data_IF_070480122745
#
_entry.id   IF_070480122745
#
_cell.length_a   1.000
_cell.length_b   1.000
_cell.length_c   1.000
_cell.angle_alpha   90.00
_cell.angle_beta   90.00
_cell.angle_gamma   90.00
#
_symmetry.space_group_name_H-M   'P 1'
#
loop_
_entity.id
_entity.type
_entity.pdbx_description
1 polymer ?
#
# COMPACT_ATOMS: atom_id res chain seq x y z
N UNK A 1 -1.54 -30.14 -14.30
CA UNK A 1 -0.39 -29.68 -14.56
C UNK A 1 -0.46 -28.93 -15.91
N UNK A 2 -0.91 -27.45 -16.42
CA UNK A 2 -1.35 -26.74 -17.17
C UNK A 2 -0.69 -25.33 -17.48
N UNK A 3 0.42 -24.74 -17.64
CA UNK A 3 0.83 -23.93 -17.66
C UNK A 3 0.59 -22.80 -18.35
N UNK A 4 -0.34 -22.48 -18.47
CA UNK A 4 -1.15 -21.14 -19.44
C UNK A 4 -1.29 -20.26 -18.59
N UNK A 5 -0.14 -19.16 -17.91
CA UNK A 5 -0.70 -17.95 -17.01
C UNK A 5 -0.18 -16.88 -17.80
N UNK A 6 -1.53 -16.49 -18.37
CA UNK A 6 -1.60 -15.29 -18.98
C UNK A 6 -1.04 -13.85 -18.65
N UNK A 7 -0.22 -13.14 -18.80
CA UNK A 7 1.16 -11.94 -18.05
C UNK A 7 0.60 -10.80 -18.04
N UNK A 8 -0.87 -10.85 -18.26
CA UNK A 8 -1.47 -9.29 -18.03
C UNK A 8 -2.48 -9.02 -16.80
N UNK A 9 -2.59 -9.73 -15.71
CA UNK A 9 -3.81 -9.73 -15.11
C UNK A 9 -2.81 -9.56 -13.37
N UNK A 10 -2.54 -8.46 -13.01
CA UNK A 10 -2.11 -8.03 -11.73
C UNK A 10 -0.77 -8.65 -11.13
N UNK A 11 0.40 -7.84 -11.80
CA UNK A 11 1.87 -8.91 -11.71
C UNK A 11 2.07 -8.80 -10.00
N UNK A 12 1.83 -7.69 -9.32
CA UNK A 12 1.92 -8.04 -7.74
C UNK A 12 1.45 -9.02 -6.92
N UNK A 13 0.16 -8.52 -6.86
CA UNK A 13 -1.39 -9.81 -6.44
C UNK A 13 -0.24 -11.26 -6.71
N UNK A 14 0.03 -11.42 -8.38
CA UNK A 14 0.64 -12.93 -8.27
C UNK A 14 2.34 -13.01 -7.85
N UNK A 15 2.65 -12.62 -7.90
CA UNK A 15 4.31 -12.26 -7.50
C UNK A 15 3.64 -12.42 -5.84
N UNK A 16 2.66 -11.86 -5.28
CA UNK A 16 2.87 -12.02 -3.76
C UNK A 16 1.89 -13.79 -3.37
N UNK A 17 1.41 -14.20 -4.37
CA UNK A 17 0.96 -16.05 -4.44
C UNK A 17 2.04 -16.58 -4.35
N UNK A 18 3.13 -15.92 -5.01
CA UNK A 18 4.22 -17.25 -5.86
C UNK A 18 5.61 -16.69 -4.62
N UNK A 19 5.82 -15.62 -4.45
CA UNK A 19 6.74 -15.14 -3.03
C UNK A 19 6.18 -15.32 -1.59
N UNK A 20 6.77 -14.77 -0.71
CA UNK A 20 6.22 -14.93 0.06
C UNK A 20 6.04 -13.41 0.19
N UNK A 21 4.99 -12.85 1.17
CA UNK A 21 3.96 -11.80 0.80
C UNK A 21 4.85 -10.75 1.66
N UNK A 22 5.72 -10.53 2.73
CA UNK A 22 5.94 -10.33 3.59
C UNK A 22 7.52 -9.46 2.67
N UNK A 23 8.18 -10.44 1.94
CA UNK A 23 9.05 -9.89 1.01
C UNK A 23 8.98 -9.30 -0.06
N UNK A 24 7.36 -9.41 -0.70
CA UNK A 24 6.74 -8.65 -2.24
C UNK A 24 6.74 -7.15 -0.86
N UNK A 25 5.83 -7.11 -0.12
CA UNK A 25 5.61 -5.84 0.76
C UNK A 25 6.72 -5.18 0.85
N UNK A 26 7.90 -5.88 1.28
CA UNK A 26 9.08 -4.93 1.54
C UNK A 26 9.55 -4.62 0.40
N UNK A 27 10.12 -5.26 -0.75
CA UNK A 27 10.80 -4.62 -2.17
C UNK A 27 10.04 -3.68 -2.75
N UNK A 28 8.28 -4.10 -2.48
CA UNK A 28 7.71 -2.63 -2.82
C UNK A 28 7.67 -1.60 -2.23
N UNK A 29 7.64 -1.52 -1.10
CA UNK A 29 8.03 -0.32 -0.28
C UNK A 29 9.45 -0.01 -0.35
N UNK A 30 10.65 -0.67 -0.72
CA UNK A 30 11.45 -0.21 -0.87
C UNK A 30 11.68 0.32 -1.99
N UNK A 31 11.04 0.12 -3.13
CA UNK A 31 10.97 0.49 -4.48
C UNK A 31 10.43 1.77 -4.63
N UNK A 32 9.70 2.30 -4.06
CA UNK A 32 8.66 3.05 -3.95
C UNK A 32 9.58 4.08 -3.18
N UNK A 33 10.31 3.63 -1.90
CA UNK A 33 11.37 5.01 -1.55
C UNK A 33 12.22 5.52 -2.35
N UNK A 34 12.70 4.44 -3.19
CA UNK A 34 13.29 5.40 -4.75
C UNK A 34 12.96 5.93 -5.43
N UNK A 35 11.86 5.31 -5.66
CA UNK A 35 11.19 6.44 -6.87
C UNK A 35 10.71 7.52 -6.38
N UNK A 36 10.35 7.79 -5.22
CA UNK A 36 10.11 9.03 -4.23
C UNK A 36 11.05 10.10 -4.00
N UNK A 37 12.74 9.44 -3.50
CA UNK A 37 13.82 9.95 -3.52
C UNK A 37 14.36 10.59 -5.02
N UNK A 38 14.21 9.63 -6.28
CA UNK A 38 14.29 10.23 -7.67
C UNK A 38 13.39 11.09 -7.89
N UNK A 39 12.43 11.67 -7.23
CA UNK A 39 11.52 12.67 -7.74
C UNK A 39 12.70 14.07 -7.37
N UNK A 40 12.97 13.82 -6.56
CA UNK A 40 14.09 15.05 -6.40
C UNK A 40 14.73 15.37 -7.60
N UNK A 41 15.03 14.23 -8.33
CA UNK A 41 16.13 14.59 -9.25
C UNK A 41 15.66 14.82 -10.63
N UNK A 42 14.16 14.95 -10.84
CA UNK A 42 13.75 15.91 -12.09
C UNK A 42 13.53 16.76 -12.20
N UNK A 43 14.12 17.02 -13.48
CA UNK A 43 14.46 18.58 -13.64
C UNK A 43 12.83 19.27 -15.23
N UNK A 44 13.19 17.45 -16.00
CA UNK A 44 11.74 17.74 -16.65
C UNK A 44 10.47 17.66 -16.21
N UNK A 45 9.42 18.31 -17.09
CA UNK A 45 7.97 17.69 -16.95
C UNK A 45 7.90 16.14 -17.36
N UNK A 46 8.20 15.31 -18.28
CA UNK A 46 8.05 13.97 -18.74
C UNK A 46 8.89 13.17 -17.51
N UNK A 47 10.01 13.65 -16.56
CA UNK A 47 10.64 13.16 -16.06
C UNK A 47 9.52 12.70 -14.14
N UNK A 48 8.74 14.06 -14.10
CA UNK A 48 8.23 14.27 -13.09
C UNK A 48 7.04 13.12 -13.32
N UNK A 49 6.24 12.75 -14.57
CA UNK A 49 5.26 12.35 -14.59
C UNK A 49 5.62 10.91 -14.90
N UNK A 50 6.57 10.29 -15.33
CA UNK A 50 7.01 9.14 -15.54
C UNK A 50 7.20 8.87 -13.88
N UNK A 51 7.99 9.61 -13.12
CA UNK A 51 8.20 9.20 -11.57
C UNK A 51 7.17 9.52 -11.42
N UNK A 52 5.81 9.93 -11.35
CA UNK A 52 4.38 9.59 -11.04
C UNK A 52 3.78 8.34 -11.17
N UNK A 53 3.78 7.98 -12.45
CA UNK A 53 3.42 6.63 -13.01
C UNK A 53 4.44 5.27 -12.52
N UNK A 54 4.85 5.36 -11.94
CA UNK A 54 5.59 4.15 -11.12
C UNK A 54 5.93 4.34 -9.76
N UNK A 55 5.68 5.63 -9.03
CA UNK A 55 4.70 5.78 -7.80
C UNK A 55 3.83 5.55 -7.90
N UNK A 56 2.59 5.73 -8.20
CA UNK A 56 1.35 5.08 -8.03
C UNK A 56 0.87 3.87 -8.51
N UNK A 57 2.47 2.84 -9.58
CA UNK A 57 2.17 1.94 -9.93
C UNK A 57 2.26 0.95 -8.22
N UNK A 58 3.37 1.57 -7.81
CA UNK A 58 3.95 0.90 -6.72
C UNK A 58 3.03 0.77 -5.72
N UNK A 59 2.57 1.94 -5.03
CA UNK A 59 1.83 2.04 -4.27
C UNK A 59 0.47 1.45 -4.50
N UNK A 60 -0.17 1.21 -5.54
CA UNK A 60 -1.88 0.00 -5.91
C UNK A 60 -1.02 -1.34 -5.92
N UNK A 61 0.29 -1.26 -5.17
CA UNK A 61 0.40 -3.07 -4.62
C UNK A 61 0.37 -3.55 -3.41
N UNK A 62 0.61 -2.36 -2.18
CA UNK A 62 0.80 -2.31 -0.99
C UNK A 62 -0.49 -2.63 -0.08
N UNK A 63 -1.49 -2.05 -0.94
CA UNK A 63 -2.33 -2.18 -0.19
C UNK A 63 -3.56 -3.55 -0.42
N UNK A 64 -3.60 -3.92 -1.23
CA UNK A 64 -4.05 -5.47 -1.77
C UNK A 64 -3.14 -6.28 -0.98
N UNK A 65 -1.60 -6.29 -1.07
CA UNK A 65 -0.66 -7.23 -0.67
C UNK A 65 -1.14 -7.39 1.35
N UNK A 66 -1.06 -5.98 1.97
CA UNK A 66 -1.52 -5.75 3.07
C UNK A 66 -2.64 -6.80 3.71
N UNK A 67 -3.77 -6.52 2.77
CA UNK A 67 -4.87 -7.04 2.57
C UNK A 67 -4.96 -8.54 3.04
N UNK A 68 -4.16 -9.63 2.10
CA UNK A 68 -3.42 -10.63 1.79
C UNK A 68 -3.00 -10.85 3.08
N UNK A 69 -2.16 -10.11 3.66
CA UNK A 69 -1.45 -10.41 4.89
C UNK A 69 -1.76 -10.33 5.80
N UNK A 70 -3.20 -9.80 5.90
CA UNK A 70 -4.10 -9.74 7.59
C UNK A 70 -5.25 -11.06 7.07
N UNK A 71 -5.57 -11.65 6.10
CA UNK A 71 -6.49 -12.75 6.04
C UNK A 71 -5.43 -14.17 6.41
N UNK A 72 -4.10 -13.99 6.08
CA UNK A 72 -3.78 -14.98 6.88
C UNK A 72 -3.07 -15.04 8.27
N UNK A 73 -3.28 -13.87 8.92
CA UNK A 73 -2.58 -13.96 10.51
C UNK A 73 -4.01 -13.91 11.52
N UNK A 74 -5.07 -13.53 10.61
CA UNK A 74 -6.51 -12.95 11.48
C UNK A 74 -7.73 -13.87 10.99
N UNK A 75 -8.85 -14.44 11.82
CA UNK A 75 -9.83 -14.78 11.48
C UNK A 75 -10.78 -14.08 10.97
N UNK A 76 -11.59 -14.33 9.96
CA UNK A 76 -12.66 -13.54 9.12
C UNK A 76 -13.67 -12.19 10.06
N UNK A 77 -13.53 -12.49 11.34
CA UNK A 77 -14.58 -11.99 12.12
C UNK A 77 -13.64 -10.76 12.79
N UNK A 78 -12.52 -10.61 12.83
CA UNK A 78 -11.35 -10.01 13.63
C UNK A 78 -10.56 -9.47 12.27
N UNK A 79 -10.69 -9.78 10.97
CA UNK A 79 -10.30 -8.70 9.53
C UNK A 79 -10.72 -7.75 9.72
N UNK A 80 -12.17 -7.31 9.61
CA UNK A 80 -12.64 -5.83 9.69
C UNK A 80 -12.83 -5.01 10.62
N UNK A 81 -12.16 -5.80 12.45
CA UNK A 81 -11.60 -4.40 12.61
C UNK A 81 -10.20 -3.88 12.46
N UNK A 82 -9.23 -5.18 12.26
CA UNK A 82 -7.97 -5.09 12.30
C UNK A 82 -7.40 -3.99 10.63
N UNK A 83 -8.62 -4.30 9.64
CA UNK A 83 -8.31 -3.42 8.20
C UNK A 83 -9.18 -1.92 8.91
N UNK A 84 -10.08 -1.87 9.61
CA UNK A 84 -10.29 -0.56 10.21
C UNK A 84 -9.06 0.10 11.02
N UNK A 85 -8.87 -0.31 11.89
CA UNK A 85 -7.32 0.38 12.76
C UNK A 85 -6.49 0.85 11.29
N UNK A 86 -6.08 0.29 10.64
CA UNK A 86 -5.04 0.31 9.60
C UNK A 86 -5.67 1.83 8.51
N UNK A 87 -6.87 1.41 8.32
CA UNK A 87 -7.71 3.12 7.83
C UNK A 87 -7.63 4.09 8.90
N UNK A 88 -7.53 3.93 9.99
CA UNK A 88 -7.32 4.86 10.75
C UNK A 88 -6.12 5.29 10.86
N UNK A 89 -5.12 4.66 10.83
CA UNK A 89 -3.20 5.17 10.41
C UNK A 89 -3.16 5.94 9.16
N UNK A 90 -3.84 5.95 8.26
CA UNK A 90 -4.23 6.65 7.12
C UNK A 90 -4.50 7.94 7.97
N UNK A 91 -6.13 8.18 8.52
CA UNK A 91 -6.62 9.20 8.89
C UNK A 91 -5.52 9.96 9.71
N UNK A 92 -4.83 9.59 10.37
CA UNK A 92 -3.65 10.07 11.37
C UNK A 92 -2.61 10.62 10.67
N UNK A 93 -2.30 9.81 9.62
CA UNK A 93 -1.03 9.97 8.70
C UNK A 93 -1.52 11.34 7.81
N UNK A 94 -2.52 11.86 7.16
CA UNK A 94 -3.24 12.42 6.79
C UNK A 94 -3.47 14.18 7.64
N UNK A 95 -3.74 13.70 8.67
CA UNK A 95 -3.80 14.96 10.00
C UNK A 95 -1.99 15.24 10.10
N UNK A 96 -1.04 14.35 10.61
CA UNK A 96 0.28 14.76 10.89
C UNK A 96 1.23 15.20 9.52
N UNK A 97 0.93 14.44 8.57
CA UNK A 97 1.46 15.16 7.53
C UNK A 97 2.22 16.65 6.80
N UNK A 98 0.93 17.64 7.28
CA UNK A 98 0.92 18.59 6.70
C UNK A 98 2.12 19.78 7.77
N UNK A 99 2.30 19.14 9.24
CA UNK A 99 3.10 20.31 9.73
C UNK A 99 4.24 19.57 9.38
N UNK A 100 4.64 18.03 9.11
CA UNK A 100 5.99 17.56 9.02
C UNK A 100 6.85 18.18 7.42
N UNK A 101 5.71 18.42 6.67
CA UNK A 101 6.10 18.76 5.49
C UNK A 101 6.22 20.74 5.86
N UNK A 102 5.40 20.98 6.61
CA UNK A 102 5.70 22.56 6.81
C UNK A 102 7.50 22.92 7.57
N UNK A 103 7.44 21.72 8.58
CA UNK A 103 8.99 22.05 9.12
C UNK A 103 9.68 21.83 7.82
N UNK A 104 9.65 20.62 7.15
CA UNK A 104 10.50 20.47 6.11
C UNK A 104 11.01 21.59 5.00
N UNK A 105 10.04 22.09 4.60
CA UNK A 105 9.48 22.92 4.30
C UNK A 105 10.72 24.58 4.15
N UNK A 106 10.49 24.26 5.40
CA UNK A 106 11.32 25.51 6.36
C UNK A 106 12.75 25.49 6.37
N UNK A 107 13.43 24.44 5.49
CA UNK A 107 14.83 24.03 5.33
C UNK A 107 15.11 24.95 4.32
N UNK A 108 15.94 25.83 4.99
CA UNK A 108 16.72 26.69 3.63
C UNK A 108 18.05 26.36 3.54
N UNK A 109 18.72 25.80 2.48
CA UNK A 109 20.09 25.40 2.14
C UNK A 109 20.25 25.72 0.56
N UNK A 110 21.47 24.73 -0.07
CA UNK A 110 22.26 25.05 -1.24
C UNK A 110 21.18 24.29 -2.40
N UNK A 111 19.95 23.52 -2.25
CA UNK A 111 19.26 22.86 -2.93
C UNK A 111 17.70 23.55 -2.46
N UNK A 112 16.59 23.55 -3.65
CA UNK A 112 15.33 23.75 -3.38
C UNK A 112 14.96 23.51 -2.77
N UNK A 113 13.96 23.70 -1.49
CA UNK A 113 13.03 23.50 -0.10
C UNK A 113 12.53 22.18 -0.14
N UNK A 114 12.10 22.04 -1.40
CA UNK A 114 10.41 20.83 -1.81
C UNK A 114 11.58 19.47 -1.86
N UNK A 115 12.78 19.72 -2.48
CA UNK A 115 13.78 18.41 -3.02
C UNK A 115 14.12 17.68 -1.64
N UNK A 116 14.63 18.64 -0.69
CA UNK A 116 14.92 18.10 0.62
C UNK A 116 13.66 17.14 1.38
N UNK A 117 12.40 17.28 1.08
CA UNK A 117 11.30 17.35 1.74
C UNK A 117 11.08 15.30 0.94
N UNK A 118 11.66 15.54 -0.28
CA UNK A 118 11.65 14.28 -1.41
C UNK A 118 12.41 13.18 -0.75
N UNK A 119 13.85 14.19 -0.65
CA UNK A 119 15.20 12.87 -0.26
C UNK A 119 14.35 12.30 1.34
N UNK A 120 14.62 13.51 2.29
CA UNK A 120 14.24 13.01 3.67
C UNK A 120 13.16 11.63 3.77
N UNK A 121 12.16 11.98 2.95
CA UNK A 121 11.03 11.04 3.38
C UNK A 121 11.01 9.53 2.62
N UNK A 122 12.11 10.07 1.33
CA UNK A 122 12.64 8.69 0.54
C UNK A 122 13.52 8.03 1.39
N UNK A 123 14.50 8.26 2.35
CA UNK A 123 15.57 8.04 3.49
C UNK A 123 14.60 7.11 4.20
N UNK A 124 13.72 7.83 4.82
CA UNK A 124 12.90 7.14 5.76
C UNK A 124 12.15 6.14 5.31
N UNK A 125 11.24 6.04 4.38
CA UNK A 125 10.68 4.73 3.27
C UNK A 125 11.58 3.80 3.40
N UNK A 126 12.32 4.46 2.96
CA UNK A 126 13.78 2.91 2.49
C UNK A 126 14.30 2.57 3.74
N UNK A 127 14.61 3.37 5.14
CA UNK A 127 14.91 2.14 6.25
C UNK A 127 14.15 1.97 6.86
N UNK A 128 12.87 2.33 6.78
CA UNK A 128 11.30 1.02 6.76
C UNK A 128 11.11 0.13 6.50
N UNK A 129 11.66 0.04 5.16
CA UNK A 129 11.10 -0.95 4.11
C UNK A 129 12.28 -2.04 4.71
N UNK A 130 13.42 -2.02 4.81
CA UNK A 130 14.72 -2.57 5.74
C UNK A 130 13.96 -3.39 6.75
N UNK A 131 13.56 -2.22 8.08
CA UNK A 131 12.95 -2.64 9.33
C UNK A 131 11.61 -3.89 8.89
N UNK A 132 10.49 -3.78 7.91
CA UNK A 132 9.80 -4.36 7.65
C UNK A 132 10.41 -5.84 6.93
N UNK A 133 11.74 -5.65 5.97
CA UNK A 133 12.25 -7.07 5.28
C UNK A 133 12.56 -7.74 7.06
N UNK A 134 12.83 -7.70 7.81
CA UNK A 134 13.10 -8.34 9.33
C UNK A 134 11.97 -8.79 10.11
N UNK A 135 11.44 -7.88 10.12
CA UNK A 135 10.53 -7.69 11.51
C UNK A 135 8.53 -8.50 10.28
N UNK A 136 8.78 -8.24 9.26
CA UNK A 136 7.62 -8.63 8.81
C UNK A 136 7.56 -9.79 8.67
N UNK A 137 6.41 -10.69 9.65
CA UNK A 137 6.72 -11.84 9.31
C UNK A 137 5.48 -12.82 7.95
N UNK A 138 5.55 -13.71 7.45
CA UNK A 138 4.57 -14.04 6.12
C UNK A 138 3.61 -14.54 6.69
N UNK A 139 3.32 -15.74 7.10
CA UNK A 139 2.60 -16.85 7.97
C UNK A 139 2.89 -16.88 9.67
N UNK A 140 1.98 -17.29 10.24
CA UNK A 140 1.91 -18.39 11.33
C UNK A 140 2.27 -19.62 11.07
N UNK A 141 2.47 -20.45 10.12
CA UNK A 141 2.91 -21.26 9.30
C UNK A 141 4.46 -21.54 9.31
N UNK A 142 5.14 -20.22 8.91
CA UNK A 142 6.69 -20.16 8.62
C UNK A 142 7.11 -19.51 9.19
N UNK A 143 6.69 -18.87 10.65
CA UNK A 143 7.32 -17.87 11.22
C UNK A 143 7.92 -19.11 12.22
N UNK A 144 9.40 -18.53 12.72
CA UNK A 144 10.40 -19.16 13.47
C UNK A 144 10.14 -18.53 14.99
N UNK A 145 9.04 -17.58 14.65
CA UNK A 145 9.23 -16.97 16.29
C UNK A 145 8.18 -17.48 17.28
N UNK A 146 7.43 -18.53 17.01
CA UNK A 146 6.47 -19.60 17.53
C UNK A 146 7.00 -20.88 17.80
N UNK A 147 7.00 -20.84 19.15
CA UNK A 147 7.02 -22.48 19.59
C UNK A 147 5.59 -23.75 19.21
N UNK A 148 6.04 -24.64 18.93
CA UNK A 148 5.40 -25.55 18.19
C UNK A 148 4.03 -25.70 18.38
N UNK A 149 3.38 -25.36 19.99
CA UNK A 149 2.46 -25.62 20.54
C UNK A 149 1.45 -24.11 19.94
N UNK A 150 2.10 -23.16 20.45
CA UNK A 150 1.91 -21.81 19.76
C UNK A 150 1.30 -22.11 18.35
N UNK A 151 2.31 -22.31 17.81
CA UNK A 151 1.88 -22.61 16.19
C UNK A 151 0.64 -23.24 15.81
N UNK A 152 0.63 -24.31 16.55
CA UNK A 152 -0.93 -25.18 16.41
C UNK A 152 -1.92 -24.50 17.20
N UNK A 153 -1.67 -23.69 18.09
CA UNK A 153 -3.08 -23.23 18.58
C UNK A 153 -2.87 -21.74 17.50
N UNK A 154 -2.75 -21.03 17.45
CA UNK A 154 -2.83 -20.34 15.73
C UNK A 154 -3.28 -20.84 14.38
N UNK A 155 -2.94 -21.94 14.14
CA UNK A 155 -3.53 -22.92 13.01
C UNK A 155 -4.44 -23.58 13.04
N UNK A 156 -5.12 -23.62 14.56
CA UNK A 156 -6.50 -24.03 14.61
C UNK A 156 -6.87 -23.25 14.96
N UNK A 157 -7.12 -22.10 15.19
CA UNK A 157 -7.65 -20.81 15.07
C UNK A 157 -8.20 -20.27 13.72
N UNK A 158 -7.15 -20.05 12.93
CA UNK A 158 -7.66 -19.80 11.62
C UNK A 158 -8.25 -20.92 10.96
N UNK A 159 -8.07 -22.25 10.82
CA UNK A 159 -8.94 -23.60 10.29
C UNK A 159 -10.63 -23.45 11.04
N UNK A 160 -10.75 -23.40 12.42
CA UNK A 160 -11.72 -23.06 12.85
C UNK A 160 -12.74 -21.96 12.04
N UNK A 161 -11.89 -20.61 11.83
CA UNK A 161 -12.74 -20.18 10.72
C UNK A 161 -12.93 -19.69 9.36
N UNK A 162 -12.20 -21.03 8.81
CA UNK A 162 -11.78 -21.29 7.18
C UNK A 162 -11.26 -20.15 6.32
N UNK A 163 -10.45 -19.43 7.46
CA UNK A 163 -9.46 -18.71 7.37
C UNK A 163 -8.01 -19.35 7.23
N UNK A 164 -7.22 -18.79 6.04
CA UNK A 164 -6.05 -19.13 6.33
C UNK A 164 -5.36 -20.27 5.27
N UNK A 165 -6.45 -20.65 4.56
CA UNK A 165 -6.08 -21.59 3.71
C UNK A 165 -5.42 -20.76 2.39
N UNK A 166 -3.78 -21.15 2.76
CA UNK A 166 -3.37 -20.72 1.39
C UNK A 166 -3.36 -21.90 0.31
N UNK A 167 -4.34 -20.82 -1.00
CA UNK A 167 -4.14 -21.62 -2.13
C UNK A 167 -3.63 -21.06 -3.02
N UNK A 168 -2.31 -21.66 -3.19
CA UNK A 168 -1.63 -20.88 -4.30
C UNK A 168 -1.92 -21.59 -5.50
N UNK A 169 -2.89 -21.57 -6.18
CA UNK A 169 -3.50 -21.95 -6.98
C UNK A 169 -4.43 -20.50 -7.90
N UNK A 170 -3.92 -20.01 -9.05
CA UNK A 170 -4.81 -18.93 -9.18
C UNK A 170 -5.90 -19.57 -10.19
N UNK A 171 -7.14 -19.52 -9.86
CA UNK A 171 -8.64 -20.04 -10.33
C UNK A 171 -9.18 -18.76 -11.26
N UNK A 172 -9.29 -18.93 -12.47
CA UNK A 172 -9.43 -18.46 -13.45
C UNK A 172 -10.40 -17.78 -13.45
N UNK A 173 -11.55 -19.07 -13.53
CA UNK A 173 -13.08 -18.58 -13.34
C UNK A 173 -13.81 -17.95 -12.21
N UNK A 174 -12.77 -18.06 -10.97
CA UNK A 174 -13.20 -16.98 -10.02
C UNK A 174 -12.93 -15.78 -10.08
N UNK A 175 -11.91 -15.67 -11.02
CA UNK A 175 -11.33 -13.61 -11.37
C UNK A 175 -12.53 -13.24 -12.27
N UNK A 176 -13.10 -14.14 -13.72
CA UNK A 176 -13.77 -13.90 -14.06
C UNK A 176 -15.29 -13.78 -13.54
N UNK A 177 -15.43 -14.42 -12.58
CA UNK A 177 -16.94 -14.17 -12.34
C UNK A 177 -17.05 -12.99 -11.32
N UNK A 178 -15.83 -12.84 -10.77
CA UNK A 178 -15.50 -11.37 -9.87
C UNK A 178 -15.97 -10.21 -11.06
N UNK A 179 -15.67 -10.21 -12.27
CA UNK A 179 -15.96 -9.36 -13.31
C UNK A 179 -17.30 -9.60 -13.55
N UNK A 180 -18.32 -10.36 -13.69
CA UNK A 180 -19.48 -10.57 -14.26
C UNK A 180 -20.33 -9.81 -12.59
N UNK A 181 -19.57 -10.04 -11.50
CA UNK A 181 -20.45 -9.63 -10.22
C UNK A 181 -20.54 -8.01 -9.93
N UNK A 182 -22.33 -7.60 -9.98
CA UNK A 182 -22.47 -6.45 -9.79
C UNK A 182 -21.86 -5.85 -8.45
N UNK A 183 -21.48 -6.42 -7.62
CA UNK A 183 -20.60 -6.15 -6.76
C UNK A 183 -19.68 -5.74 -6.88
N UNK A 184 -18.73 -6.04 -7.47
CA UNK A 184 -17.65 -5.35 -7.80
C UNK A 184 -18.06 -3.85 -8.84
N UNK A 185 -18.63 -3.91 -9.55
CA UNK A 185 -18.84 -2.35 -10.20
C UNK A 185 -19.43 -1.45 -8.91
N UNK A 186 -20.30 -1.88 -8.07
CA UNK A 186 -20.88 -1.05 -6.80
C UNK A 186 -19.74 -0.93 -6.09
N UNK A 187 -18.66 -1.62 -5.67
CA UNK A 187 -17.68 -0.94 -4.63
C UNK A 187 -16.21 -0.34 -5.78
N UNK A 188 -16.65 -0.61 -6.58
CA UNK A 188 -15.09 0.00 -7.64
C UNK A 188 -16.17 1.73 -8.09
N UNK A 189 -17.28 1.86 -8.19
CA UNK A 189 -18.03 3.16 -8.11
C UNK A 189 -18.12 3.86 -7.09
N UNK A 190 -18.18 3.40 -5.78
CA UNK A 190 -18.41 4.25 -4.32
C UNK A 190 -16.48 4.42 -4.29
N UNK A 191 -15.86 3.70 -4.43
CA UNK A 191 -14.30 4.00 -4.60
C UNK A 191 -13.86 5.27 -5.60
N UNK A 192 -14.25 5.28 -6.56
CA UNK A 192 -14.25 6.06 -7.47
C UNK A 192 -15.04 7.65 -7.17
N UNK A 193 -16.34 7.21 -6.74
CA UNK A 193 -16.74 9.05 -6.26
C UNK A 193 -16.25 9.47 -5.37
N UNK A 194 -15.73 8.80 -3.65
CA UNK A 194 -14.84 9.07 -2.57
C UNK A 194 -13.64 9.37 -3.05
N UNK A 195 -13.01 8.96 -4.19
CA UNK A 195 -11.45 9.29 -4.58
C UNK A 195 -11.25 10.57 -5.46
N UNK A 196 -12.32 10.75 -6.34
CA UNK A 196 -12.64 12.01 -7.12
C UNK A 196 -12.71 13.31 -5.92
N UNK A 197 -13.82 13.51 -5.09
CA UNK A 197 -13.20 14.53 -3.88
C UNK A 197 -12.53 14.80 -3.19
N UNK A 198 -11.77 13.63 -2.57
CA UNK A 198 -10.73 13.94 -1.88
C UNK A 198 -9.30 14.39 -2.68
N UNK A 199 -8.88 13.77 -4.09
CA UNK A 199 -8.18 14.20 -4.61
C UNK A 199 -7.98 15.77 -4.85
N UNK A 200 -9.32 16.00 -5.31
CA UNK A 200 -9.58 17.75 -5.16
C UNK A 200 -9.54 18.62 -4.29
N UNK A 201 -9.94 18.05 -3.06
CA UNK A 201 -9.40 18.55 -1.60
C UNK A 201 -8.05 18.99 -1.23
N UNK A 202 -7.48 17.29 -1.22
CA UNK A 202 -5.91 17.42 -1.33
C UNK A 202 -5.01 18.40 -1.92
N UNK A 203 -5.73 18.58 -3.56
CA UNK A 203 -4.74 19.32 -4.06
C UNK A 203 -5.40 20.97 -4.07
N UNK A 204 -6.44 21.08 -4.41
CA UNK A 204 -6.66 22.51 -3.99
C UNK A 204 -7.12 22.89 -2.51
N UNK A 205 -7.75 22.07 -1.93
CA UNK A 205 -7.92 23.03 -0.61
C UNK A 205 -6.50 23.68 0.12
N UNK A 206 -5.65 23.79 -0.22
CA UNK A 206 -4.64 24.54 0.63
C UNK A 206 -4.68 25.87 -0.11
N UNK A 207 -4.61 25.52 -1.50
CA UNK A 207 -4.64 26.78 -2.31
C UNK A 207 -5.63 27.77 -2.19
N UNK A 208 -7.28 26.91 -2.00
CA UNK A 208 -8.15 27.87 -1.91
C UNK A 208 -8.48 28.50 -0.36
N UNK A 209 -7.51 28.12 0.69
CA UNK A 209 -7.59 28.75 1.99
C UNK A 209 -6.00 29.62 1.96
N UNK A 210 -5.24 29.93 1.22
CA UNK A 210 -4.41 31.01 1.33
C UNK A 210 -4.42 31.75 0.06
N UNK A 211 -5.50 32.01 -1.22
CA UNK A 211 -6.16 32.91 -1.58
C UNK A 211 -6.86 33.94 -1.01
N UNK A 212 -6.53 34.86 -0.29
CA UNK A 212 -7.17 35.69 0.45
C UNK A 212 -8.90 36.29 -0.28
N UNK A 213 -9.68 36.21 0.15
CA UNK A 213 -11.43 36.55 -0.30
C UNK A 213 -11.18 37.89 -0.66
N UNK A 214 -10.48 38.25 -2.03
CA UNK A 214 -10.18 39.20 -2.26
C UNK A 214 -11.32 39.19 -3.72
N UNK A 215 -12.31 38.86 -3.32
CA UNK A 215 -13.36 39.08 -4.92
C UNK A 215 -14.57 39.89 -4.56
N UNK A 216 -13.74 41.35 -4.55
CA UNK A 216 -14.90 42.16 -4.82
C UNK A 216 -15.66 42.41 -6.08
#
# INVERSE_FOLDING_TARGET
MNRNTDPISYPLVYLSQRFPTSRVISSAVFLWGVVLMSTAGCISYAGIMINRFFLGFLESAVAPAFTVLVTFWWSREEQALRTGLWYCCVGVATAISPLINYGLGSIHGKILSWKYMFLILGVVTILWSVVLWFCLPDSPFTTKNFNEKEREIAVRRLERNNAGTITHSFNKKQFFEAFRDYKTYSCAFIVLLTGVPSGAIGTFGTVSLLLPYDID
#
